data_IF_245558804377
#
_entry.id   IF_245558804377
#
_cell.length_a   1.000
_cell.length_b   1.000
_cell.length_c   1.000
_cell.angle_alpha   90.00
_cell.angle_beta   90.00
_cell.angle_gamma   90.00
#
_symmetry.space_group_name_H-M   'P 1'
#
loop_
_entity.id
_entity.type
_entity.pdbx_description
1 polymer ?
#
# COMPACT_ATOMS: atom_id res chain seq x y z
N UNK A 1 -18.32 -1.27 15.61
CA UNK A 1 -17.68 -0.31 14.70
C UNK A 1 -18.23 -1.20 13.23
N UNK A 2 -18.97 -0.24 12.27
CA UNK A 2 -19.12 -0.80 11.04
C UNK A 2 -18.22 0.37 10.04
N UNK A 3 -18.47 -0.64 8.80
CA UNK A 3 -17.12 0.35 7.88
C UNK A 3 -18.30 1.11 6.68
N UNK A 4 -18.20 1.96 6.88
CA UNK A 4 -18.71 3.05 6.02
C UNK A 4 -17.88 3.71 4.63
N UNK A 5 -17.95 3.59 3.41
CA UNK A 5 -17.86 4.17 2.33
C UNK A 5 -18.30 5.65 2.30
N UNK A 6 -17.43 6.15 1.57
CA UNK A 6 -17.29 7.64 1.31
C UNK A 6 -17.03 8.16 -0.11
N UNK A 7 -17.70 8.91 -0.75
CA UNK A 7 -16.76 9.97 -1.42
C UNK A 7 -17.10 11.49 -1.36
N UNK A 8 -15.86 12.31 -1.64
CA UNK A 8 -16.51 13.45 -1.53
C UNK A 8 -15.49 14.30 -2.31
N UNK A 9 -15.70 15.35 -3.03
CA UNK A 9 -15.02 16.24 -3.63
C UNK A 9 -14.41 17.39 -3.12
N UNK A 10 -13.32 17.83 -3.71
CA UNK A 10 -12.73 19.16 -3.44
C UNK A 10 -13.31 20.35 -4.31
N UNK A 11 -12.99 21.56 -3.96
CA UNK A 11 -13.44 22.64 -4.61
C UNK A 11 -12.57 23.31 -5.78
N UNK A 12 -12.02 22.35 -6.00
CA UNK A 12 -11.40 22.31 -7.44
C UNK A 12 -12.16 20.63 -8.54
N UNK A 13 -12.99 20.18 -7.74
CA UNK A 13 -13.39 19.51 -8.38
C UNK A 13 -13.73 17.55 -8.63
N UNK A 14 -12.34 17.51 -8.30
CA UNK A 14 -11.31 15.96 -8.02
C UNK A 14 -12.13 15.38 -7.08
N UNK A 15 -12.90 14.33 -7.52
CA UNK A 15 -13.42 12.75 -6.60
C UNK A 15 -12.60 12.13 -5.73
N UNK A 16 -12.74 12.55 -4.58
CA UNK A 16 -12.18 11.38 -3.28
C UNK A 16 -12.61 10.26 -2.97
N UNK A 17 -12.55 8.97 -3.33
CA UNK A 17 -13.46 8.05 -2.46
C UNK A 17 -12.22 7.45 -1.55
N UNK A 18 -13.05 6.97 -0.49
CA UNK A 18 -12.35 5.90 0.64
C UNK A 18 -13.69 5.34 1.42
N UNK A 19 -12.57 4.48 2.47
CA UNK A 19 -13.43 4.05 3.21
C UNK A 19 -12.68 3.93 4.67
N UNK A 20 -14.15 4.23 6.02
CA UNK A 20 -13.82 4.54 7.12
C UNK A 20 -14.14 3.96 7.99
N UNK A 21 -13.92 3.33 9.35
CA UNK A 21 -14.13 2.37 10.30
C UNK A 21 -14.79 3.07 11.52
N UNK A 22 -16.02 3.77 11.90
CA UNK A 22 -17.03 4.15 12.52
C UNK A 22 -18.25 3.85 13.15
N UNK A 23 -18.50 4.04 14.65
CA UNK A 23 -19.47 3.33 15.34
C UNK A 23 -20.85 4.28 14.73
N UNK A 24 -20.19 4.92 14.10
CA UNK A 24 -21.66 5.93 13.45
C UNK A 24 -21.75 6.91 12.41
N UNK A 25 -23.14 6.77 11.43
CA UNK A 25 -22.78 7.66 10.35
C UNK A 25 -22.13 8.93 10.16
N UNK A 26 -22.82 9.61 11.43
CA UNK A 26 -22.47 10.91 12.01
C UNK A 26 -20.64 10.99 11.89
N UNK A 27 -19.92 10.47 12.88
CA UNK A 27 -18.93 9.73 13.11
C UNK A 27 -17.90 10.20 11.54
N UNK A 28 -18.54 9.46 10.44
CA UNK A 28 -17.61 10.09 9.37
C UNK A 28 -18.15 11.04 8.92
N UNK A 29 -18.92 11.61 9.02
CA UNK A 29 -19.64 12.79 8.47
C UNK A 29 -19.10 13.76 8.79
N UNK A 30 -18.35 14.06 10.38
CA UNK A 30 -17.78 14.79 10.81
C UNK A 30 -16.28 14.82 10.67
N UNK A 31 -15.65 13.39 10.46
CA UNK A 31 -14.63 13.42 9.95
C UNK A 31 -14.36 14.03 8.33
N UNK A 32 -15.43 13.70 7.48
CA UNK A 32 -15.23 13.95 6.24
C UNK A 32 -15.59 16.08 6.12
N UNK A 33 -16.52 16.49 6.79
CA UNK A 33 -16.20 17.73 6.73
C UNK A 33 -14.86 18.71 7.23
N UNK A 34 -14.13 18.19 7.98
CA UNK A 34 -12.98 18.92 8.62
C UNK A 34 -11.66 18.39 7.42
N UNK A 35 -12.00 17.32 6.65
CA UNK A 35 -10.91 16.95 5.69
C UNK A 35 -11.40 17.39 4.13
N UNK A 36 -12.90 17.89 3.69
CA UNK A 36 -13.11 17.63 2.19
C UNK A 36 -14.17 18.95 2.12
N UNK A 37 -14.41 19.40 1.53
CA UNK A 37 -15.42 20.53 0.67
C UNK A 37 -17.18 20.19 0.87
N UNK A 38 -16.79 19.22 0.22
CA UNK A 38 -18.14 18.39 -0.38
C UNK A 38 -18.41 17.12 -0.22
N UNK A 39 -19.40 15.89 0.79
CA UNK A 39 -19.58 14.65 0.76
C UNK A 39 -20.92 14.87 -0.06
N UNK A 40 -20.17 13.70 -1.19
CA UNK A 40 -21.46 13.37 -2.46
C UNK A 40 -21.99 11.89 -1.84
N UNK A 41 -21.85 11.53 -1.12
CA UNK A 41 -22.58 10.13 -0.37
C UNK A 41 -21.58 9.45 0.98
N UNK A 42 -22.26 9.08 1.79
CA UNK A 42 -21.71 8.12 2.88
C UNK A 42 -22.69 6.72 3.07
N UNK A 43 -22.19 5.56 2.30
CA UNK A 43 -22.83 4.01 2.20
C UNK A 43 -22.31 3.08 3.33
N UNK A 44 -23.43 2.71 4.23
CA UNK A 44 -23.16 1.58 4.74
C UNK A 44 -22.90 0.49 4.28
N UNK A 45 -21.67 -0.01 4.81
CA UNK A 45 -21.76 -1.57 3.78
C UNK A 45 -22.15 -2.53 5.06
N UNK A 46 -23.01 -3.23 4.49
CA UNK A 46 -23.55 -4.15 5.06
C UNK A 46 -22.95 -5.35 4.86
N UNK A 47 -22.39 -6.32 5.65
CA UNK A 47 -21.58 -7.64 5.41
C UNK A 47 -20.10 -7.70 5.58
N UNK A 48 -19.79 -8.01 6.62
CA UNK A 48 -18.30 -7.79 6.82
C UNK A 48 -17.37 -9.02 6.15
N UNK A 49 -18.16 -10.29 5.51
CA UNK A 49 -17.28 -11.04 5.55
C UNK A 49 -16.80 -11.41 3.42
N UNK A 50 -17.10 -10.54 2.95
CA UNK A 50 -17.50 -11.01 1.19
C UNK A 50 -16.74 -9.97 0.37
N UNK A 51 -16.62 -8.64 0.51
CA UNK A 51 -16.10 -7.40 -0.24
C UNK A 51 -14.44 -6.92 0.51
N UNK A 52 -14.44 -7.41 1.38
CA UNK A 52 -12.78 -6.77 2.46
C UNK A 52 -11.86 -7.12 0.65
N UNK A 53 -12.28 -8.35 0.39
CA UNK A 53 -11.30 -8.39 -0.90
C UNK A 53 -11.43 -7.66 -2.12
N UNK A 54 -12.32 -7.37 -2.45
CA UNK A 54 -12.55 -6.16 -3.46
C UNK A 54 -12.45 -4.75 -3.13
N UNK A 55 -12.44 -4.13 -1.57
CA UNK A 55 -11.18 -3.07 -1.74
C UNK A 55 -10.45 -2.99 -1.23
N UNK A 56 -9.69 -4.04 -1.36
CA UNK A 56 -8.20 -4.09 -1.24
C UNK A 56 -7.55 -4.20 -2.89
N UNK A 57 -8.44 -3.96 -3.84
CA UNK A 57 -7.88 -4.24 -5.40
C UNK A 57 -8.07 -2.71 -6.02
N UNK A 58 -7.65 -1.85 -4.72
CA UNK A 58 -7.03 -0.40 -4.89
C UNK A 58 -5.59 -0.17 -5.31
N UNK A 59 -4.73 -0.77 -6.93
CA UNK A 59 -3.84 -0.39 -6.90
C UNK A 59 -2.98 -1.29 -6.84
N UNK A 60 -2.07 -2.36 -7.35
CA UNK A 60 -0.45 -3.02 -7.55
C UNK A 60 0.41 -2.38 -7.13
N UNK A 61 0.31 -2.95 -5.73
CA UNK A 61 1.77 -1.63 -5.10
C UNK A 61 2.96 -2.39 -5.94
N UNK A 62 3.46 -1.17 -6.13
CA UNK A 62 4.73 -1.63 -7.27
C UNK A 62 5.91 -1.72 -6.49
N UNK A 63 7.18 -2.79 -6.48
CA UNK A 63 8.32 -3.33 -6.11
C UNK A 63 8.97 -1.74 -5.66
N UNK A 64 8.79 -0.45 -6.42
CA UNK A 64 9.22 0.90 -6.19
C UNK A 64 8.88 1.80 -4.71
N UNK A 65 7.71 1.06 -4.64
CA UNK A 65 6.67 1.71 -3.40
C UNK A 65 7.08 0.53 -2.31
N UNK A 66 6.85 -0.62 -2.22
CA UNK A 66 7.35 -1.27 -0.93
C UNK A 66 8.79 -1.32 -0.76
N UNK A 67 10.05 -0.89 -1.69
CA UNK A 67 11.16 -0.33 -1.53
C UNK A 67 11.36 1.05 -0.62
N UNK A 68 10.56 1.60 -0.66
CA UNK A 68 10.41 3.02 -0.12
C UNK A 68 10.02 3.26 1.03
N UNK A 69 8.62 2.08 1.06
CA UNK A 69 7.90 1.59 2.40
C UNK A 69 8.91 1.30 3.67
N UNK A 70 9.93 0.45 2.79
CA UNK A 70 10.48 -0.84 3.96
C UNK A 70 12.14 -0.05 4.17
N UNK A 71 12.83 1.12 3.43
CA UNK A 71 13.32 2.11 3.48
C UNK A 71 12.81 3.16 4.96
N UNK A 72 12.07 3.49 4.76
CA UNK A 72 11.23 4.66 5.38
C UNK A 72 11.09 4.23 7.13
N UNK A 73 10.17 2.78 7.05
CA UNK A 73 10.28 2.22 8.21
C UNK A 73 11.32 1.84 8.85
N UNK A 74 12.53 1.42 8.11
CA UNK A 74 13.83 0.96 8.79
C UNK A 74 14.79 1.89 9.39
N UNK A 75 14.43 3.43 8.64
CA UNK A 75 15.23 4.61 9.05
C UNK A 75 14.48 5.12 10.12
N UNK A 76 13.12 5.38 10.67
CA UNK A 76 12.56 5.77 11.88
C UNK A 76 12.36 4.47 12.69
N UNK A 77 12.61 3.36 12.75
CA UNK A 77 12.59 2.28 14.05
C UNK A 77 14.36 2.57 14.30
N UNK A 78 15.59 2.87 13.05
CA UNK A 78 17.26 2.77 13.57
C UNK A 78 17.73 4.07 14.18
N UNK A 79 15.99 5.23 13.94
CA UNK A 79 16.18 6.41 15.02
C UNK A 79 15.42 6.14 16.38
N UNK A 80 15.42 4.80 16.59
CA UNK A 80 14.73 4.74 17.91
C UNK A 80 13.02 4.99 17.94
N UNK A 81 12.52 5.34 16.38
CA UNK A 81 11.00 5.58 16.90
C UNK A 81 9.98 4.15 16.78
N UNK A 82 9.27 4.02 17.97
CA UNK A 82 8.45 3.18 18.22
C UNK A 82 7.54 2.28 16.78
N UNK A 83 7.60 1.52 16.75
CA UNK A 83 7.01 0.71 15.40
C UNK A 83 5.43 1.30 15.00
N UNK A 84 4.70 1.22 15.54
CA UNK A 84 3.73 1.79 15.65
C UNK A 84 3.26 3.57 15.17
N UNK A 85 4.20 4.56 15.87
CA UNK A 85 4.50 5.90 15.57
C UNK A 85 5.00 6.10 14.08
N UNK A 86 6.11 4.93 14.02
CA UNK A 86 6.84 4.90 12.86
C UNK A 86 5.81 4.36 11.53
N UNK A 87 4.96 3.56 11.50
CA UNK A 87 3.35 3.65 10.78
C UNK A 87 2.38 4.77 10.68
N UNK A 88 2.82 5.06 11.41
CA UNK A 88 1.07 6.85 11.58
C UNK A 88 2.04 7.05 10.93
N UNK A 89 3.38 7.96 11.08
CA UNK A 89 3.75 8.49 10.30
C UNK A 89 4.09 8.66 8.61
N UNK A 90 4.72 7.16 8.26
CA UNK A 90 4.23 6.45 7.07
C UNK A 90 2.82 6.58 6.34
N UNK A 91 1.90 6.51 7.04
CA UNK A 91 0.71 6.64 6.49
C UNK A 91 0.03 7.69 5.74
N UNK A 92 0.35 9.05 6.16
CA UNK A 92 0.52 10.16 5.51
C UNK A 92 1.25 10.43 3.61
N UNK A 93 2.71 9.48 3.93
CA UNK A 93 3.34 9.87 2.65
C UNK A 93 3.10 8.42 1.48
N UNK A 94 2.60 7.16 2.01
CA UNK A 94 2.63 6.02 1.51
C UNK A 94 1.07 6.26 0.16
N UNK A 95 0.95 5.71 -0.87
CA UNK A 95 0.00 5.50 -1.87
C UNK A 95 -1.39 5.37 -1.12
N UNK A 96 -2.45 5.47 -1.51
CA UNK A 96 -3.92 5.27 -1.14
C UNK A 96 -4.00 3.44 -0.73
N UNK A 97 -3.55 2.57 -1.79
CA UNK A 97 -3.19 1.34 -1.45
C UNK A 97 -2.45 0.95 -0.06
N UNK A 98 -1.35 1.32 -0.09
CA UNK A 98 -0.25 1.48 1.76
C UNK A 98 -1.33 1.74 2.44
N UNK A 99 -1.46 2.88 2.58
CA UNK A 99 -2.24 3.76 3.93
C UNK A 99 -3.47 2.93 4.69
N UNK A 100 -3.84 2.54 3.39
CA UNK A 100 -5.19 1.65 3.99
C UNK A 100 -4.50 0.00 4.81
N UNK A 101 -3.23 -0.22 4.35
CA UNK A 101 -2.98 -1.36 4.91
C UNK A 101 -1.93 -0.84 6.30
N UNK A 102 -1.43 0.04 6.20
CA UNK A 102 -0.62 0.53 7.64
C UNK A 102 -1.50 1.16 8.43
N UNK A 103 -2.96 1.62 8.42
CA UNK A 103 -3.96 1.44 9.40
C UNK A 103 -4.42 0.53 9.81
N UNK A 104 -4.82 -0.77 9.55
CA UNK A 104 -4.97 -1.94 9.41
C UNK A 104 -3.76 -3.11 10.47
N UNK A 105 -2.10 -2.47 10.18
CA UNK A 105 -1.70 -2.95 10.79
C UNK A 105 -1.18 -2.00 12.46
N UNK A 106 -1.27 -1.10 11.82
CA UNK A 106 -1.37 -0.41 13.47
C UNK A 106 -2.61 -1.06 14.25
N UNK A 107 -3.59 -0.93 14.21
CA UNK A 107 -4.50 -1.61 14.82
C UNK A 107 -4.55 -2.95 15.14
N UNK A 108 -3.29 -3.74 14.14
CA UNK A 108 -3.63 -5.42 14.86
C UNK A 108 -1.96 -5.26 15.77
N UNK A 109 -0.98 -4.08 15.89
CA UNK A 109 0.14 -4.09 16.49
C UNK A 109 -0.41 -3.50 17.80
N UNK A 110 -1.59 -2.44 17.98
CA UNK A 110 -1.87 -2.06 18.88
C UNK A 110 -2.52 -3.08 20.07
N UNK A 111 -3.42 -3.94 19.14
CA UNK A 111 -4.03 -5.00 19.65
C UNK A 111 -2.77 -6.37 20.21
N UNK A 112 -1.47 -6.09 20.23
CA UNK A 112 -0.17 -6.55 21.10
C UNK A 112 -0.30 -7.42 20.04
N UNK A 113 -0.10 -7.60 18.44
CA UNK A 113 0.52 -8.40 17.22
C UNK A 113 1.69 -8.31 16.90
N UNK A 114 2.34 -9.29 17.08
CA UNK A 114 3.72 -8.69 15.96
C UNK A 114 3.68 -8.69 14.97
N UNK A 115 4.55 -7.52 13.94
CA UNK A 115 4.60 -7.04 13.01
C UNK A 115 4.08 -8.20 11.69
N UNK A 116 5.33 -9.60 11.54
CA UNK A 116 4.97 -10.39 10.53
C UNK A 116 3.57 -11.06 11.00
N UNK A 117 3.11 -11.60 11.89
CA UNK A 117 1.46 -11.72 11.95
C UNK A 117 0.52 -10.90 11.75
N UNK A 118 0.79 -9.51 11.46
CA UNK A 118 -0.40 -8.35 11.14
C UNK A 118 -0.18 -8.62 9.47
N UNK A 119 1.62 -8.28 8.79
CA UNK A 119 1.47 -8.52 7.38
C UNK A 119 1.02 -9.61 6.83
N UNK A 120 0.90 -11.16 7.28
CA UNK A 120 0.65 -12.23 7.16
C UNK A 120 -0.82 -12.12 6.96
N UNK A 121 -1.83 -11.24 6.60
CA UNK A 121 -3.04 -11.24 6.74
C UNK A 121 -3.10 -11.02 4.99
N UNK A 122 -2.03 -9.53 4.70
CA UNK A 122 -1.75 -9.00 3.50
C UNK A 122 -1.10 -9.40 2.70
N UNK A 123 -1.38 -11.02 1.84
CA UNK A 123 -0.05 -11.82 0.89
C UNK A 123 -0.12 -10.70 -0.40
N UNK A 124 -1.26 -10.62 -0.29
CA UNK A 124 -1.33 -9.46 -1.85
C UNK A 124 -0.14 -8.09 -1.84
N UNK A 125 -0.06 -7.82 -0.95
CA UNK A 125 0.98 -7.36 -0.96
C UNK A 125 2.56 -7.04 -0.26
N UNK A 126 2.43 -8.09 0.71
CA UNK A 126 3.57 -8.87 1.49
C UNK A 126 3.64 -10.57 1.35
N UNK A 127 4.23 -10.98 0.13
CA UNK A 127 5.03 -11.98 -0.21
C UNK A 127 4.93 -13.18 1.16
N UNK A 128 4.99 -14.07 1.00
CA UNK A 128 5.65 -14.75 2.58
C UNK A 128 6.90 -14.88 2.52
N UNK A 129 7.63 -14.71 1.76
CA UNK A 129 9.14 -14.45 1.96
C UNK A 129 9.57 -13.26 2.73
N UNK A 130 8.64 -12.25 2.32
CA UNK A 130 8.66 -10.63 2.97
C UNK A 130 8.34 -11.27 4.41
N UNK A 131 7.52 -11.90 4.60
CA UNK A 131 6.90 -11.71 5.81
C UNK A 131 7.68 -13.24 6.97
N UNK A 132 8.12 -13.78 6.58
CA UNK A 132 9.48 -14.52 7.12
C UNK A 132 10.74 -13.59 6.96
N UNK A 133 11.23 -13.01 6.63
CA UNK A 133 12.08 -12.87 6.71
C UNK A 133 12.08 -11.20 7.81
N UNK A 134 10.75 -10.73 7.59
CA UNK A 134 10.24 -9.49 9.35
C UNK A 134 10.46 -10.71 10.29
N UNK A 135 10.03 -11.93 10.29
CA UNK A 135 9.28 -12.70 11.21
C UNK A 135 10.85 -13.05 12.24
N UNK A 136 11.60 -13.38 11.41
CA UNK A 136 13.14 -13.37 11.52
C UNK A 136 13.97 -12.23 12.26
N UNK A 137 13.62 -11.08 11.29
CA UNK A 137 14.07 -9.93 12.31
C UNK A 137 13.45 -9.32 13.79
N UNK A 138 12.12 -9.96 13.79
CA UNK A 138 11.47 -9.87 15.10
C UNK A 138 12.10 -10.63 16.10
N UNK A 139 12.08 -12.13 15.81
CA UNK A 139 12.61 -12.76 16.72
C UNK A 139 14.01 -12.96 17.29
N UNK A 140 15.02 -12.16 16.01
CA UNK A 140 16.38 -11.99 16.23
C UNK A 140 16.62 -10.43 16.55
N UNK A 141 15.64 -9.81 17.24
CA UNK A 141 15.77 -8.16 17.45
C UNK A 141 16.46 -7.45 16.69
N UNK A 142 17.20 -8.14 15.37
CA UNK A 142 17.26 -6.79 14.33
C UNK A 142 16.32 -6.70 13.30
N UNK A 143 15.03 -6.18 13.70
CA UNK A 143 13.94 -5.67 12.70
C UNK A 143 14.65 -4.29 11.72
N UNK A 144 15.29 -3.80 12.22
CA UNK A 144 15.94 -3.00 11.51
C UNK A 144 16.81 -3.35 10.34
N UNK A 145 17.66 -3.71 10.31
CA UNK A 145 18.45 -4.89 9.31
C UNK A 145 17.44 -5.45 8.43
N UNK A 146 16.67 -6.00 8.72
CA UNK A 146 15.75 -7.13 7.61
C UNK A 146 14.71 -5.87 7.54
N UNK A 147 14.48 -4.93 7.64
CA UNK A 147 13.81 -3.60 6.74
C UNK A 147 14.59 -3.29 6.02
N UNK A 148 16.18 -2.94 6.07
CA UNK A 148 16.93 -2.45 5.16
C UNK A 148 17.10 -3.47 4.06
N UNK A 149 17.10 -4.62 4.24
CA UNK A 149 17.73 -5.98 3.27
C UNK A 149 16.45 -6.01 2.51
N UNK A 150 14.97 -5.45 2.81
CA UNK A 150 13.95 -5.92 1.80
C UNK A 150 13.94 -4.77 1.09
N UNK A 151 14.01 -3.26 1.96
CA UNK A 151 13.80 -2.21 0.63
C UNK A 151 15.57 -2.31 -0.06
N UNK A 152 16.38 -3.10 -0.21
CA UNK A 152 17.55 -3.15 -1.04
C UNK A 152 16.76 -4.23 -2.25
N UNK A 153 16.64 -5.42 -1.76
CA UNK A 153 16.11 -6.14 -2.47
C UNK A 153 14.45 -5.81 -3.55
N UNK A 154 13.56 -4.72 -2.80
CA UNK A 154 12.80 -4.30 -3.84
C UNK A 154 13.31 -3.56 -4.49
N UNK A 155 14.36 -2.54 -4.54
CA UNK A 155 15.04 -1.51 -5.31
C UNK A 155 15.51 -2.38 -6.30
N UNK A 156 16.21 -3.19 -6.16
CA UNK A 156 17.27 -4.31 -6.95
C UNK A 156 16.33 -4.68 -8.42
N UNK A 157 14.96 -5.51 -7.53
CA UNK A 157 14.16 -5.87 -8.27
C UNK A 157 13.46 -4.66 -9.28
N UNK A 158 13.15 -3.76 -9.10
CA UNK A 158 12.68 -2.72 -9.77
C UNK A 158 13.57 -2.08 -11.11
N UNK A 159 14.58 -1.99 -10.28
CA UNK A 159 15.67 -1.69 -11.53
C UNK A 159 15.68 -3.03 -12.46
N UNK A 160 15.64 -4.05 -12.55
CA UNK A 160 15.39 -5.08 -13.20
C UNK A 160 14.44 -5.44 -14.01
N UNK A 161 13.22 -4.88 -13.36
CA UNK A 161 11.76 -4.76 -14.39
C UNK A 161 12.22 -3.56 -15.36
N UNK A 162 12.97 -2.39 -15.00
CA UNK A 162 12.66 -0.93 -15.23
C UNK A 162 13.82 -1.67 -16.97
N UNK A 163 14.74 -2.28 -16.37
CA UNK A 163 16.23 -2.58 -17.63
C UNK A 163 15.09 -3.34 -18.49
N UNK A 164 14.44 -4.86 -18.29
CA UNK A 164 13.84 -5.70 -19.02
C UNK A 164 13.29 -5.06 -20.18
N UNK A 165 12.01 -4.17 -19.23
CA UNK A 165 10.84 -3.27 -20.15
C UNK A 165 11.99 -2.06 -21.39
N UNK A 166 12.93 -1.89 -20.84
CA UNK A 166 13.50 -0.90 -22.00
C UNK A 166 14.00 -1.83 -23.10
N UNK A 167 14.66 -2.83 -22.81
CA UNK A 167 15.54 -3.97 -23.94
C UNK A 167 14.10 -3.92 -24.66
N UNK A 168 13.16 -4.68 -24.49
CA UNK A 168 11.89 -5.17 -25.00
C UNK A 168 11.66 -4.19 -25.77
N UNK A 169 11.77 -2.65 -25.99
CA UNK A 169 11.21 -1.87 -26.89
C UNK A 169 11.74 -1.53 -27.98
N UNK A 170 13.27 -2.14 -28.18
CA UNK A 170 13.88 -2.28 -29.64
C UNK A 170 13.70 -3.09 -30.19
N UNK A 171 13.18 -4.47 -29.91
CA UNK A 171 12.87 -5.38 -30.84
C UNK A 171 11.36 -5.19 -31.29
N UNK A 172 10.49 -5.04 -30.59
CA UNK A 172 8.98 -4.60 -30.87
C UNK A 172 9.14 -3.47 -31.80
N UNK A 173 10.20 -2.89 -31.48
CA UNK A 173 9.78 -1.59 -32.35
C UNK A 173 10.58 -1.59 -34.08
N UNK A 174 11.44 -2.81 -33.86
CA UNK A 174 12.22 -3.48 -35.42
C UNK A 174 11.05 -4.47 -36.41
N UNK A 175 10.38 -5.15 -35.41
CA UNK A 175 9.37 -6.23 -35.45
C UNK A 175 8.41 -5.61 -36.16
N UNK A 176 7.99 -4.27 -35.28
CA UNK A 176 6.75 -3.47 -36.16
C UNK A 176 6.85 -2.91 -37.29
N UNK A 177 8.57 -2.05 -37.42
CA UNK A 177 8.84 -1.85 -38.33
C UNK A 177 8.84 -3.14 -39.95
N UNK A 178 9.35 -4.04 -39.92
CA UNK A 178 9.23 -5.13 -40.51
C UNK A 178 7.92 -5.65 -40.59
N UNK A 179 6.97 -5.83 -40.40
CA UNK A 179 5.93 -6.00 -40.26
C UNK A 179 5.19 -5.19 -41.61
N UNK A 180 5.59 -3.85 -41.29
CA UNK A 180 4.74 -2.61 -42.07
C UNK A 180 5.99 -2.80 -43.90
N UNK A 181 6.93 -2.98 -43.54
CA UNK A 181 7.73 -3.04 -44.93
C UNK A 181 6.70 -4.20 -45.53
N UNK A 182 6.70 -5.21 -44.89
CA UNK A 182 6.23 -6.53 -45.59
C UNK A 182 4.61 -6.54 -46.37
N UNK A 183 3.93 -5.62 -45.79
CA UNK A 183 2.84 -5.47 -46.09
C UNK A 183 2.50 -4.75 -47.26
N UNK A 184 3.91 -3.79 -47.80
CA UNK A 184 4.01 -3.05 -48.73
C UNK A 184 4.54 -3.40 -49.70
N UNK A 185 4.95 -4.34 -50.15
CA UNK A 185 5.16 -5.57 -50.93
C UNK A 185 4.62 -6.21 -51.25
#
# INVERSE_FOLDING_TARGET
MQLYRWRARSMAGKLYQGSYLADSKQEVAAFLHENYDYITGIEEVQSFTVKISRLFNSGKVNDKERSRFFQQLAAMIGSGIPLCRALELLKTRCPVSLTNVCCLLIADLQAGKALSAAMKKHVHIFRPVTVSVIEAGEQGGILQEMLSELAVYFGQKEEINRFLKNICLYPCLVLSLAIVTGSYL
#
